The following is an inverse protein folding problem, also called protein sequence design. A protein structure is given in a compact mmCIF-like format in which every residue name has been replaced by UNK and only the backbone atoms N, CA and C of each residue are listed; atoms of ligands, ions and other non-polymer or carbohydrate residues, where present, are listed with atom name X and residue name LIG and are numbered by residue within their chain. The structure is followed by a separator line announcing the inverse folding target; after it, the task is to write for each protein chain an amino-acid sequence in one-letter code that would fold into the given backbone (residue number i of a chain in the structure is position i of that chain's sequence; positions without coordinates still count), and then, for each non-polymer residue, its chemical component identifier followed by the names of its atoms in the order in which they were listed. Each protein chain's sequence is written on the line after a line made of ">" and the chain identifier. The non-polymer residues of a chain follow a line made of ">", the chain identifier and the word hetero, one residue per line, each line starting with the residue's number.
data_IF_629870745784
#
_entry.id   IF_629870745784
#
_cell.length_a   1.000
_cell.length_b   1.000
_cell.length_c   1.000
_cell.angle_alpha   90.00
_cell.angle_beta   90.00
_cell.angle_gamma   90.00
#
_symmetry.space_group_name_H-M   'P 1'
#
loop_
_entity.id
_entity.type
_entity.pdbx_description
1 polymer ?
#
# COMPACT_ATOMS: atom_id res chain seq x y z
N UNK A 1 -28.32 24.41 -4.43
CA UNK A 1 -29.21 23.85 -3.46
C UNK A 1 -28.40 22.82 -2.64
N UNK A 2 -27.74 23.12 -1.25
CA UNK A 2 -27.33 21.98 -0.33
C UNK A 2 -27.93 22.45 1.21
N UNK A 3 -28.97 22.61 2.00
CA UNK A 3 -29.85 23.24 3.14
C UNK A 3 -29.92 22.31 3.66
N UNK A 4 -28.65 21.29 4.06
CA UNK A 4 -28.49 20.73 5.37
C UNK A 4 -27.62 20.79 5.81
N UNK A 5 -26.89 21.23 7.07
CA UNK A 5 -26.08 21.32 7.29
C UNK A 5 -25.63 19.85 8.84
N UNK A 6 -26.53 18.99 8.51
CA UNK A 6 -27.03 17.50 9.08
C UNK A 6 -25.07 16.51 9.08
N UNK A 7 -24.42 16.74 9.79
CA UNK A 7 -23.48 15.83 9.60
C UNK A 7 -23.52 14.04 9.39
N UNK A 8 -24.72 13.98 9.32
CA UNK A 8 -25.52 12.55 9.57
C UNK A 8 -25.49 11.67 7.95
N UNK A 9 -25.68 12.83 7.18
CA UNK A 9 -26.36 13.14 5.78
C UNK A 9 -24.94 12.09 4.92
N UNK A 10 -24.68 10.84 4.33
CA UNK A 10 -24.13 10.29 3.82
C UNK A 10 -24.27 10.54 2.12
N UNK A 11 -25.04 11.25 1.85
CA UNK A 11 -25.58 10.84 0.47
C UNK A 11 -27.15 11.52 0.24
N UNK A 12 -27.36 12.12 -0.89
CA UNK A 12 -29.29 12.41 -1.07
C UNK A 12 -29.63 11.51 -2.41
N UNK A 13 -30.61 10.98 -1.50
CA UNK A 13 -31.36 9.52 -2.59
C UNK A 13 -32.72 10.40 -3.17
N UNK A 14 -32.85 10.75 -4.50
CA UNK A 14 -34.12 10.80 -5.11
C UNK A 14 -35.22 9.87 -5.21
N UNK A 15 -35.59 9.88 -4.35
CA UNK A 15 -36.89 8.81 -4.58
C UNK A 15 -38.03 9.13 -5.67
N UNK A 16 -39.13 8.47 -6.63
CA UNK A 16 -40.03 9.27 -7.81
C UNK A 16 -40.88 8.63 -6.93
N UNK A 17 -41.15 8.06 -5.90
CA UNK A 17 -42.03 7.26 -5.15
C UNK A 17 -41.88 7.08 -3.83
N UNK A 18 -42.92 7.71 -2.76
CA UNK A 18 -42.64 7.78 -1.43
C UNK A 18 -43.62 6.00 -1.11
N UNK A 19 -42.61 5.52 0.22
CA UNK A 19 -43.47 4.21 1.03
C UNK A 19 -44.78 4.20 1.40
N UNK A 20 -45.75 3.46 0.90
CA UNK A 20 -47.05 3.55 1.25
C UNK A 20 -47.38 3.66 2.83
N UNK A 21 -46.35 4.21 3.83
CA UNK A 21 -46.76 3.88 5.08
C UNK A 21 -45.68 4.29 6.19
N UNK A 22 -45.66 4.95 6.89
CA UNK A 22 -44.85 5.97 7.92
C UNK A 22 -43.32 5.56 8.42
N UNK A 23 -43.91 3.99 8.92
CA UNK A 23 -42.77 3.28 9.23
C UNK A 23 -41.95 2.57 8.27
N UNK A 24 -42.18 2.16 7.25
CA UNK A 24 -41.54 1.92 5.87
C UNK A 24 -40.40 3.01 5.32
N UNK A 25 -39.15 2.47 5.49
CA UNK A 25 -37.89 3.35 5.03
C UNK A 25 -37.97 3.01 3.64
N UNK A 26 -37.75 4.18 2.49
CA UNK A 26 -37.47 3.94 1.17
C UNK A 26 -36.12 3.08 1.15
N UNK A 27 -36.42 1.81 0.86
CA UNK A 27 -35.31 0.69 0.10
C UNK A 27 -34.58 2.06 -0.91
N UNK A 28 -33.13 1.97 -0.85
CA UNK A 28 -32.31 2.65 -1.55
C UNK A 28 -30.99 1.89 -1.77
N UNK A 29 -30.93 1.56 -2.73
CA UNK A 29 -29.69 0.58 -3.31
C UNK A 29 -28.28 1.75 -3.41
N UNK A 30 -27.65 1.45 -2.78
CA UNK A 30 -26.45 2.11 -2.35
C UNK A 30 -24.99 1.13 -3.40
N UNK A 31 -25.34 1.10 -5.30
CA UNK A 31 -24.95 0.54 -5.96
C UNK A 31 -23.75 1.36 -6.55
N UNK A 32 -23.64 2.78 -6.02
CA UNK A 32 -22.80 3.58 -7.00
C UNK A 32 -21.51 3.79 -6.29
N UNK A 33 -20.08 3.26 -6.68
CA UNK A 33 -18.90 3.73 -6.29
C UNK A 33 -18.30 4.84 -6.58
N UNK A 34 -17.61 5.84 -6.33
CA UNK A 34 -17.04 6.63 -6.86
C UNK A 34 -15.32 6.06 -7.57
N UNK A 35 -15.23 5.73 -8.57
CA UNK A 35 -14.29 4.97 -9.09
C UNK A 35 -12.95 5.53 -9.65
N UNK A 36 -13.10 7.01 -9.45
CA UNK A 36 -12.17 8.38 -10.05
C UNK A 36 -11.35 8.48 -8.76
N UNK A 37 -10.01 8.07 -9.33
CA UNK A 37 -8.85 8.44 -8.09
C UNK A 37 -7.98 9.19 -8.41
N UNK A 38 -8.27 10.19 -7.22
CA UNK A 38 -7.64 11.85 -7.52
C UNK A 38 -6.51 12.00 -6.67
N UNK A 39 -5.78 12.53 -7.87
CA UNK A 39 -4.15 12.55 -7.28
C UNK A 39 -3.79 13.15 -5.81
N UNK A 40 -2.62 12.04 -5.35
CA UNK A 40 -2.19 13.08 -4.00
C UNK A 40 -1.59 14.06 -4.06
N UNK A 41 -1.47 14.73 -3.03
CA UNK A 41 -0.64 16.17 -2.63
C UNK A 41 0.65 15.79 -2.85
N UNK A 42 1.38 16.67 -3.97
CA UNK A 42 3.19 16.43 -3.72
C UNK A 42 3.60 16.31 -2.11
N UNK A 43 3.11 16.73 -1.20
CA UNK A 43 3.64 17.18 0.01
C UNK A 43 3.54 15.79 0.56
N UNK A 44 2.63 14.96 0.49
CA UNK A 44 2.14 13.81 0.81
C UNK A 44 3.36 12.49 -0.04
N UNK A 45 3.80 12.69 -1.09
CA UNK A 45 4.39 11.74 -1.58
C UNK A 45 6.04 11.56 -0.94
N UNK A 46 6.66 10.33 -0.48
CA UNK A 46 7.85 10.02 0.62
C UNK A 46 7.20 9.88 1.62
N UNK A 47 6.36 10.57 2.08
CA UNK A 47 5.68 10.44 3.67
C UNK A 47 4.79 9.23 4.03
N UNK A 48 5.34 8.22 4.49
CA UNK A 48 4.46 7.35 5.22
C UNK A 48 3.25 7.45 5.70
N UNK A 49 3.62 8.14 6.78
CA UNK A 49 2.51 8.13 7.67
C UNK A 49 1.38 8.85 6.94
N UNK A 50 1.54 9.99 6.31
CA UNK A 50 0.44 10.42 5.03
C UNK A 50 -0.40 9.65 4.27
N UNK A 51 1.01 8.88 3.40
CA UNK A 51 0.33 8.47 2.58
C UNK A 51 -0.75 6.78 2.91
N UNK A 52 -0.10 6.10 3.75
CA UNK A 52 -0.50 4.44 3.97
C UNK A 52 -1.23 4.49 5.54
N UNK A 53 -1.45 5.74 6.94
CA UNK A 53 -1.75 5.24 7.51
C UNK A 53 -3.59 5.24 7.63
N UNK A 54 -3.81 4.07 8.01
CA UNK A 54 -5.22 3.71 8.69
C UNK A 54 -5.46 4.65 9.67
N UNK A 55 -6.78 5.20 10.14
CA UNK A 55 -6.51 6.12 11.14
C UNK A 55 -7.57 5.40 12.08
N UNK A 56 -7.70 3.75 12.18
CA UNK A 56 -8.53 3.16 12.94
C UNK A 56 -8.01 2.25 14.23
N UNK A 57 -8.38 2.29 15.20
CA UNK A 57 -7.70 1.98 16.36
C UNK A 57 -7.16 0.54 16.72
N UNK A 58 -7.94 -0.76 15.97
CA UNK A 58 -7.48 -1.77 15.72
C UNK A 58 -6.15 -2.12 14.51
N UNK A 59 -6.24 -1.05 13.89
CA UNK A 59 -4.59 -0.51 13.17
C UNK A 59 -3.46 -0.40 14.07
N UNK A 60 -3.62 0.62 14.84
CA UNK A 60 -2.81 0.75 15.90
C UNK A 60 -2.23 -0.19 16.89
N UNK A 61 -3.25 -1.07 17.27
CA UNK A 61 -3.21 -2.36 18.33
C UNK A 61 -2.59 -2.97 17.81
N UNK A 62 -3.04 -3.49 15.96
CA UNK A 62 -2.46 -4.78 15.82
C UNK A 62 -1.11 -4.58 15.21
N UNK A 63 -0.92 -3.21 13.96
CA UNK A 63 -0.05 -3.39 13.38
C UNK A 63 1.68 -2.69 14.14
N UNK A 64 0.70 -1.61 14.91
CA UNK A 64 2.12 -1.14 15.50
C UNK A 64 2.78 -1.59 16.75
N UNK A 65 1.63 -2.39 17.81
CA UNK A 65 2.00 -3.36 18.50
C UNK A 65 3.07 -4.50 18.21
N UNK A 66 2.54 -4.91 16.81
CA UNK A 66 3.67 -6.11 16.44
C UNK A 66 4.83 -6.09 16.46
N UNK A 67 4.98 -4.46 15.21
CA UNK A 67 6.13 -4.17 15.40
C UNK A 67 7.52 -3.45 16.30
N UNK A 68 6.95 -3.02 17.37
CA UNK A 68 6.98 -2.76 18.68
C UNK A 68 7.59 -4.35 19.44
N UNK A 69 6.91 -5.74 19.33
CA UNK A 69 6.97 -6.62 20.43
C UNK A 69 8.25 -7.30 19.75
N UNK A 70 8.92 -8.13 20.67
CA UNK A 70 10.06 -8.60 20.22
C UNK A 70 10.40 -9.95 19.15
N UNK A 71 8.88 -10.05 18.58
CA UNK A 71 8.78 -11.31 17.77
C UNK A 71 9.97 -11.01 16.41
N UNK A 72 10.04 -11.90 15.54
CA UNK A 72 10.88 -11.61 14.43
C UNK A 72 10.54 -10.50 13.28
N UNK A 73 10.76 -9.94 12.49
CA UNK A 73 10.25 -9.22 11.96
C UNK A 73 9.32 -9.96 10.61
N UNK A 74 9.66 -11.31 10.34
CA UNK A 74 8.77 -12.48 9.43
C UNK A 74 7.62 -12.38 10.01
N UNK A 75 7.93 -13.17 11.41
CA UNK A 75 6.26 -13.23 11.87
C UNK A 75 5.38 -12.19 12.17
N UNK A 76 6.08 -11.26 12.32
CA UNK A 76 5.76 -9.46 12.82
C UNK A 76 5.04 -9.40 11.46
N UNK A 77 5.26 -9.28 10.17
CA UNK A 77 4.68 -9.31 8.89
C UNK A 77 3.68 -10.26 8.73
N UNK A 78 3.80 -11.41 8.82
CA UNK A 78 3.31 -12.32 8.52
C UNK A 78 1.57 -11.89 9.83
N UNK A 79 1.43 -11.89 10.53
CA UNK A 79 0.60 -11.44 11.53
C UNK A 79 0.27 -10.12 11.04
N UNK A 80 0.53 -9.07 10.34
CA UNK A 80 0.29 -8.13 9.92
C UNK A 80 -0.39 -8.26 8.50
N UNK A 81 -0.04 -9.15 7.52
CA UNK A 81 -1.12 -9.61 6.32
C UNK A 81 -2.34 -10.70 6.60
N UNK A 82 -2.18 -10.56 7.51
CA UNK A 82 -3.23 -11.98 8.07
C UNK A 82 -4.19 -10.81 8.23
N UNK A 83 -3.68 -10.02 9.48
CA UNK A 83 -4.97 -8.58 9.94
C UNK A 83 -5.34 -7.74 8.60
N UNK A 84 -4.36 -7.58 7.81
CA UNK A 84 -4.82 -6.84 6.62
C UNK A 84 -5.81 -7.01 5.85
N UNK A 85 -5.57 -8.80 5.50
CA UNK A 85 -6.97 -9.28 4.53
C UNK A 85 -8.28 -9.21 5.75
N UNK A 86 -8.64 -9.69 6.71
CA UNK A 86 -9.64 -9.86 7.78
C UNK A 86 -10.12 -8.66 8.52
N UNK A 87 -9.18 -7.25 8.38
CA UNK A 87 -9.53 -6.28 8.66
C UNK A 87 -10.55 -5.69 7.70
N UNK A 88 -11.88 -5.38 8.70
CA UNK A 88 -13.01 -4.69 8.31
C UNK A 88 -12.66 -2.95 8.55
N UNK A 89 -12.24 -2.34 8.22
CA UNK A 89 -12.29 -0.88 8.13
C UNK A 89 -13.81 -0.40 8.60
N UNK A 90 -14.95 -0.52 8.31
CA UNK A 90 -16.30 -0.67 8.86
C UNK A 90 -16.35 -0.52 10.37
N UNK A 91 -16.07 -1.56 11.12
CA UNK A 91 -15.93 -1.78 12.64
C UNK A 91 -15.85 -0.73 14.10
N UNK A 92 -14.92 0.09 13.17
CA UNK A 92 -14.07 0.89 14.49
C UNK A 92 -15.11 2.30 13.93
N UNK A 93 -16.43 2.64 14.85
CA UNK A 93 -17.78 3.79 14.39
C UNK A 93 -17.03 4.83 14.90
N UNK A 94 -15.84 5.38 15.89
CA UNK A 94 -15.35 6.44 16.09
C UNK A 94 -14.51 6.77 14.88
N UNK A 95 -13.69 6.08 13.95
CA UNK A 95 -12.88 6.49 12.84
C UNK A 95 -13.97 6.33 11.84
N UNK A 96 -15.10 5.99 11.75
CA UNK A 96 -16.04 5.59 10.55
C UNK A 96 -16.74 7.39 10.80
N UNK A 97 -17.09 7.51 11.81
CA UNK A 97 -17.89 8.86 11.90
C UNK A 97 -17.02 10.13 11.52
N UNK A 98 -15.70 9.59 11.91
CA UNK A 98 -14.59 11.10 12.10
C UNK A 98 -14.60 10.98 10.24
N UNK A 99 -14.12 10.23 9.66
CA UNK A 99 -13.74 9.84 8.07
C UNK A 99 -15.38 10.35 7.46
N UNK A 100 -16.37 10.12 7.63
CA UNK A 100 -17.48 10.65 7.19
C UNK A 100 -17.72 11.69 7.57
N UNK A 101 -17.77 12.74 8.56
CA UNK A 101 -17.92 13.95 8.57
C UNK A 101 -16.88 15.03 7.93
N UNK A 102 -15.80 14.39 6.89
CA UNK A 102 -14.71 14.75 6.40
C UNK A 102 -14.68 14.25 5.11
N UNK A 103 -15.89 13.25 4.78
CA UNK A 103 -15.90 13.20 2.91
C UNK A 103 -15.14 13.93 2.18
N UNK A 104 -16.19 15.19 2.07
CA UNK A 104 -15.72 16.18 1.11
C UNK A 104 -14.69 16.84 0.60
N UNK A 105 -13.87 17.01 2.22
CA UNK A 105 -12.29 17.46 2.12
C UNK A 105 -11.21 16.12 1.77
N UNK A 106 -11.50 14.65 2.03
CA UNK A 106 -10.78 13.67 2.03
C UNK A 106 -10.56 13.31 -0.07
N UNK A 107 -11.64 13.48 -0.41
CA UNK A 107 -11.81 12.95 -1.57
C UNK A 107 -11.22 14.14 -2.98
N UNK A 108 -11.08 15.40 -2.58
CA UNK A 108 -10.49 16.18 -3.82
C UNK A 108 -9.23 15.59 -4.00
N UNK A 109 -8.65 16.38 -5.33
CA UNK A 109 -7.39 16.36 -5.95
C UNK A 109 -6.67 17.31 -5.05
N UNK A 110 -5.29 16.38 -5.04
CA UNK A 110 -4.43 17.28 -4.17
C UNK A 110 -4.97 17.78 -2.60
N UNK A 111 -5.48 16.76 -2.07
CA UNK A 111 -6.07 17.02 -0.71
C UNK A 111 -4.85 17.04 0.15
N UNK A 112 -4.55 17.99 1.24
CA UNK A 112 -3.55 17.76 2.28
C UNK A 112 -3.93 17.86 3.75
N UNK A 113 -5.15 17.47 3.95
CA UNK A 113 -6.47 16.73 5.53
C UNK A 113 -4.93 16.39 6.04
N UNK A 114 -4.92 16.27 7.46
CA UNK A 114 -4.55 15.57 8.15
C UNK A 114 -4.91 14.04 8.61
N UNK A 115 -6.17 13.75 7.99
CA UNK A 115 -6.46 12.46 8.43
C UNK A 115 -6.64 11.75 6.48
N UNK A 116 -5.90 12.35 5.36
CA UNK A 116 -6.05 11.87 3.93
C UNK A 116 -4.79 11.07 4.32
N UNK A 117 -4.93 9.97 3.68
CA UNK A 117 -4.17 8.86 2.90
C UNK A 117 -4.86 8.46 2.10
N UNK A 118 -4.29 7.59 1.31
CA UNK A 118 -4.71 6.78 0.01
C UNK A 118 -5.73 5.85 0.66
N UNK A 119 -5.49 4.92 1.47
CA UNK A 119 -6.55 4.48 2.62
C UNK A 119 -7.58 4.81 2.60
N UNK A 120 -7.62 6.02 3.32
CA UNK A 120 -8.75 6.56 4.00
C UNK A 120 -9.62 7.46 2.73
N UNK A 121 -8.99 8.08 1.26
CA UNK A 121 -9.44 8.22 0.65
C UNK A 121 -10.50 7.05 -0.81
N UNK A 122 -9.39 5.75 -0.45
CA UNK A 122 -10.57 4.75 -1.11
C UNK A 122 -11.70 4.64 -0.15
N UNK A 123 -11.61 4.67 1.22
CA UNK A 123 -12.70 4.60 1.61
C UNK A 123 -13.91 5.14 1.49
N UNK A 124 -13.82 6.51 1.68
CA UNK A 124 -14.75 7.51 1.50
C UNK A 124 -15.09 7.55 0.02
N UNK A 125 -14.39 7.17 -0.89
CA UNK A 125 -15.37 6.81 -2.41
C UNK A 125 -15.65 5.85 -2.39
N UNK A 126 -15.49 4.74 -2.14
CA UNK A 126 -16.23 3.22 -1.98
C UNK A 126 -17.21 3.37 -0.83
N UNK A 127 -17.45 4.11 -0.26
CA UNK A 127 -18.62 4.39 0.67
C UNK A 127 -20.42 3.93 0.25
N UNK A 128 -20.65 2.60 0.80
CA UNK A 128 -21.54 2.06 0.38
C UNK A 128 -22.02 0.84 -1.14
N UNK A 129 -20.63 1.03 -1.64
CA UNK A 129 -20.41 -0.01 -2.05
C UNK A 129 -19.99 -1.18 -2.21
N UNK A 130 -19.68 -1.73 -0.88
CA UNK A 130 -18.57 -2.76 -0.71
C UNK A 130 -17.73 -3.38 -0.58
N UNK A 131 -17.05 -1.97 -1.32
CA UNK A 131 -15.63 -2.73 -2.10
C UNK A 131 -14.68 -2.25 -0.89
N UNK A 132 -13.54 -3.35 -0.47
CA UNK A 132 -12.33 -3.11 0.51
C UNK A 132 -10.87 -2.52 -0.08
N UNK A 133 -9.86 -1.66 0.60
CA UNK A 133 -8.96 -1.16 0.27
C UNK A 133 -8.33 -2.25 0.24
N UNK A 134 -7.41 -1.97 -0.99
CA UNK A 134 -6.45 -3.21 -0.92
C UNK A 134 -5.50 -3.38 0.14
N UNK A 135 -4.90 -4.39 0.80
CA UNK A 135 -4.58 -4.35 1.83
C UNK A 135 -2.58 -4.33 1.26
N UNK A 136 -2.56 -4.27 0.70
CA UNK A 136 -1.09 -3.34 0.36
C UNK A 136 -1.09 -2.09 0.55
N UNK A 137 -2.08 -1.64 1.03
CA UNK A 137 -2.03 -0.15 1.52
C UNK A 137 -1.67 -0.15 2.94
N UNK A 138 -2.30 -1.48 4.14
CA UNK A 138 -2.37 -1.14 5.21
C UNK A 138 -0.55 -2.49 5.68
N UNK A 139 -0.74 -3.60 5.14
CA UNK A 139 0.15 -4.17 5.58
C UNK A 139 1.95 -3.82 4.72
N UNK A 140 1.59 -3.71 3.43
CA UNK A 140 2.62 -3.66 2.75
C UNK A 140 3.36 -1.91 2.76
N UNK A 141 2.55 -1.24 2.41
CA UNK A 141 2.95 0.44 2.37
C UNK A 141 3.74 0.61 3.84
N UNK A 142 2.43 0.75 4.74
CA UNK A 142 2.65 1.40 5.87
C UNK A 142 3.89 0.48 6.93
N UNK A 143 3.75 -0.60 6.99
CA UNK A 143 4.61 -1.61 7.62
C UNK A 143 6.27 -1.45 7.16
N UNK A 144 6.03 -1.19 5.64
CA UNK A 144 7.47 -1.35 5.33
C UNK A 144 8.01 0.18 5.42
N UNK A 145 7.29 1.07 5.08
CA UNK A 145 7.40 2.42 5.03
C UNK A 145 7.91 2.75 6.56
N UNK A 146 7.23 2.87 7.47
CA UNK A 146 7.39 3.30 8.87
C UNK A 146 8.28 1.91 9.58
N UNK A 147 7.95 0.85 9.81
CA UNK A 147 8.93 0.24 10.35
C UNK A 147 10.30 -0.03 9.64
N UNK A 148 9.92 -0.44 8.75
CA UNK A 148 11.51 -1.16 8.07
C UNK A 148 12.51 0.11 7.95
N UNK A 149 11.80 0.92 7.35
CA UNK A 149 12.80 2.52 7.52
C UNK A 149 13.07 3.06 8.51
N UNK A 150 12.41 2.84 9.52
CA UNK A 150 12.88 3.42 10.96
C UNK A 150 13.88 2.31 11.54
N UNK A 151 13.79 0.96 11.23
CA UNK A 151 15.03 -0.15 11.93
C UNK A 151 16.18 -0.06 10.82
N UNK A 152 15.95 0.03 9.65
CA UNK A 152 17.28 0.05 9.12
C UNK A 152 17.79 1.60 8.17
N UNK A 153 17.02 2.63 8.86
CA UNK A 153 18.12 3.86 8.70
C UNK A 153 19.52 4.37 9.13
N UNK A 154 19.04 3.78 10.68
CA UNK A 154 20.54 4.26 11.53
C UNK A 154 21.58 3.26 11.41
N UNK A 155 21.38 2.10 10.48
CA UNK A 155 22.37 1.01 10.24
C UNK A 155 23.06 1.59 8.88
N UNK A 156 22.71 2.55 7.83
CA UNK A 156 22.92 2.82 6.46
C UNK A 156 23.98 3.87 6.78
N UNK A 157 24.82 3.70 5.77
CA UNK A 157 25.53 5.26 5.70
C UNK A 157 24.74 6.35 5.06
N UNK A 158 25.10 7.68 5.19
CA UNK A 158 24.75 8.71 4.43
C UNK A 158 23.70 8.15 2.77
N UNK A 159 24.63 7.85 2.18
CA UNK A 159 24.55 7.23 0.87
C UNK A 159 23.07 6.71 1.14
N UNK A 160 23.28 5.24 1.90
CA UNK A 160 21.88 4.76 1.92
C UNK A 160 20.96 5.10 2.28
N UNK A 161 20.68 6.39 3.48
CA UNK A 161 20.06 7.04 4.22
C UNK A 161 19.16 7.84 3.45
N UNK A 162 19.69 8.78 2.11
CA UNK A 162 19.42 9.25 1.08
C UNK A 162 19.50 8.15 -0.05
N UNK A 163 19.14 6.97 -0.36
CA UNK A 163 18.26 6.36 -0.48
C UNK A 163 17.07 5.70 -0.30
N UNK A 164 17.00 5.48 0.88
CA UNK A 164 16.38 5.25 1.49
C UNK A 164 15.31 6.49 1.54
N UNK A 165 15.17 7.60 1.66
CA UNK A 165 14.43 8.62 1.43
C UNK A 165 13.74 8.90 0.09
N UNK A 166 14.63 8.35 -1.27
CA UNK A 166 14.51 8.70 -2.66
C UNK A 166 13.78 7.51 -3.17
N UNK A 167 14.14 6.27 -2.74
CA UNK A 167 13.64 4.85 -2.45
C UNK A 167 11.67 5.21 -2.53
N UNK A 168 11.16 5.61 -1.44
CA UNK A 168 10.36 5.68 -0.93
C UNK A 168 9.45 6.90 -1.74
N UNK A 169 10.16 7.94 -1.79
CA UNK A 169 9.71 9.09 -2.84
C UNK A 169 8.97 8.35 -3.76
N UNK A 170 10.09 7.56 -4.53
CA UNK A 170 9.64 6.84 -6.32
C UNK A 170 8.68 6.13 -5.56
N UNK A 171 8.35 4.94 -4.66
CA UNK A 171 7.55 4.12 -4.92
C UNK A 171 6.45 4.83 -4.89
N UNK A 172 6.38 5.82 -3.93
CA UNK A 172 5.04 6.56 -4.02
C UNK A 172 4.58 7.25 -4.99
N UNK A 173 5.79 8.21 -5.74
CA UNK A 173 5.71 8.57 -7.03
C UNK A 173 4.75 7.75 -8.30
N UNK A 174 5.46 6.53 -8.29
CA UNK A 174 5.27 5.45 -9.27
C UNK A 174 3.45 4.97 -9.22
N UNK A 175 3.37 4.56 -7.90
CA UNK A 175 2.18 4.04 -7.37
C UNK A 175 1.10 4.95 -7.88
N UNK A 176 1.30 6.33 -7.97
CA UNK A 176 -0.07 7.89 -8.08
C UNK A 176 0.63 7.84 -9.61
N UNK A 177 1.15 7.82 -10.24
CA UNK A 177 1.15 8.05 -11.81
C UNK A 177 0.76 6.74 -12.15
N UNK A 178 0.81 5.36 -11.84
CA UNK A 178 -0.19 4.24 -12.37
C UNK A 178 -1.31 4.58 -12.11
N UNK A 179 -1.71 5.01 -11.11
CA UNK A 179 -3.12 4.93 -10.55
C UNK A 179 -3.79 6.11 -11.33
N UNK A 180 -3.07 7.34 -11.96
CA UNK A 180 -3.65 8.27 -12.63
C UNK A 180 -4.01 7.82 -14.22
N UNK A 181 -2.83 6.86 -14.52
CA UNK A 181 -3.06 6.22 -15.73
C UNK A 181 -3.85 5.46 -15.54
N UNK A 182 -4.16 4.91 -14.67
CA UNK A 182 -5.55 3.32 -14.68
C UNK A 182 -6.71 4.25 -14.85
N UNK A 183 -6.66 5.71 -14.57
CA UNK A 183 -8.12 6.83 -14.32
C UNK A 183 -8.11 6.85 -16.02
N UNK A 184 -7.22 7.09 -16.41
CA UNK A 184 -7.40 7.78 -18.16
C UNK A 184 -7.18 6.56 -19.16
N UNK A 185 -6.64 5.01 -18.72
CA UNK A 185 -6.49 4.44 -19.76
C UNK A 185 -6.65 2.81 -19.44
N UNK A 186 -6.16 1.93 -20.31
CA UNK A 186 -6.71 0.24 -19.41
C UNK A 186 -4.87 -0.23 -19.17
N UNK A 187 -4.23 0.76 -20.13
CA UNK A 187 -2.84 0.18 -20.09
C UNK A 187 -1.89 1.36 -19.05
N UNK A 188 -1.54 0.71 -18.09
CA UNK A 188 -0.17 1.30 -17.07
C UNK A 188 1.47 1.38 -17.62
N UNK A 189 2.31 2.28 -17.93
CA UNK A 189 3.45 2.29 -18.79
C UNK A 189 4.26 3.49 -17.90
N UNK A 190 4.78 2.57 -17.15
CA UNK A 190 5.82 3.67 -16.39
C UNK A 190 7.34 3.64 -16.51
N UNK A 191 8.29 4.75 -17.02
CA UNK A 191 9.45 4.73 -17.11
C UNK A 191 10.09 5.57 -16.17
N UNK A 192 11.48 4.67 -15.89
CA UNK A 192 12.79 5.64 -14.89
C UNK A 192 12.99 6.76 -15.45
N UNK A 193 13.10 7.59 -14.67
CA UNK A 193 13.76 9.00 -14.11
C UNK A 193 15.10 8.78 -14.64
N UNK A 194 16.10 7.70 -14.24
CA UNK A 194 17.28 7.58 -15.29
C UNK A 194 17.15 7.31 -16.15
N UNK A 195 17.70 7.70 -17.44
CA UNK A 195 18.27 7.27 -18.74
C UNK A 195 18.73 5.59 -18.61
N UNK A 196 18.06 4.88 -19.20
CA UNK A 196 18.57 3.39 -19.78
C UNK A 196 18.03 2.29 -18.30
N UNK A 197 17.41 2.89 -17.54
CA UNK A 197 16.72 1.58 -16.47
C UNK A 197 15.75 1.36 -16.80
N UNK A 198 15.01 1.41 -17.94
CA UNK A 198 13.87 1.30 -18.77
C UNK A 198 12.32 1.52 -17.64
N UNK A 199 11.70 0.62 -17.94
CA UNK A 199 10.15 0.64 -17.63
C UNK A 199 9.66 -0.17 -17.34
N UNK A 200 8.41 -0.36 -16.71
CA UNK A 200 7.35 -1.13 -16.30
C UNK A 200 5.90 -1.15 -16.72
N UNK A 201 5.21 -2.12 -17.26
CA UNK A 201 3.96 -1.87 -18.54
C UNK A 201 2.97 -3.38 -17.24
N UNK A 202 1.86 -2.89 -17.32
CA UNK A 202 0.88 -3.68 -16.56
C UNK A 202 -0.54 -3.25 -17.79
N UNK A 203 -1.04 -4.31 -18.32
CA UNK A 203 -2.79 -3.86 -18.82
C UNK A 203 -3.73 -4.31 -17.51
N UNK A 204 -4.33 -3.07 -16.87
CA UNK A 204 -5.47 -2.88 -16.02
C UNK A 204 -6.41 -2.60 -16.90
N UNK A 205 -7.44 -3.14 -16.49
CA UNK A 205 -8.77 -2.51 -17.32
C UNK A 205 -9.09 -0.99 -16.47
N UNK A 206 -9.77 0.19 -17.25
CA UNK A 206 -9.56 1.48 -16.24
C UNK A 206 -10.41 1.53 -15.48
N UNK A 207 -9.82 2.27 -14.16
CA UNK A 207 -10.72 2.42 -12.88
C UNK A 207 -10.68 0.78 -12.55
N UNK A 208 -10.17 -0.47 -12.55
CA UNK A 208 -9.81 -1.23 -11.90
C UNK A 208 -8.57 -1.48 -11.44
N UNK A 209 -7.87 -1.09 -11.45
CA UNK A 209 -6.34 -1.19 -10.19
C UNK A 209 -6.67 -1.03 -9.12
N UNK A 210 -7.21 -0.65 -8.58
CA UNK A 210 -7.77 -0.48 -6.60
C UNK A 210 -8.90 -1.39 -6.08
N UNK A 211 -9.31 -1.92 -7.51
CA UNK A 211 -10.57 -2.76 -7.01
C UNK A 211 -10.32 -4.66 -6.75
N UNK A 212 -9.04 -5.16 -7.44
CA UNK A 212 -8.69 -6.19 -7.11
C UNK A 212 -7.50 -5.92 -6.34
N UNK A 213 -7.38 -6.91 -5.54
CA UNK A 213 -6.11 -7.35 -4.31
C UNK A 213 -4.62 -7.67 -4.99
N UNK A 214 -5.28 -8.39 -5.67
CA UNK A 214 -4.00 -9.48 -6.48
C UNK A 214 -3.26 -8.75 -7.73
N UNK A 215 -4.08 -7.68 -8.51
CA UNK A 215 -4.12 -6.83 -9.51
C UNK A 215 -3.32 -5.89 -8.85
N UNK A 216 -3.51 -4.80 -7.57
CA UNK A 216 -3.35 -3.62 -6.88
C UNK A 216 -1.74 -4.10 -6.35
N UNK A 217 -1.62 -5.33 -6.00
CA UNK A 217 -0.26 -6.07 -5.13
C UNK A 217 0.58 -6.17 -6.57
N UNK A 218 0.35 -6.86 -7.74
CA UNK A 218 1.12 -7.12 -8.83
C UNK A 218 1.68 -5.57 -8.83
N UNK A 219 0.84 -4.57 -9.31
CA UNK A 219 1.12 -4.02 -10.10
C UNK A 219 2.13 -2.72 -9.24
N UNK A 220 1.80 -2.58 -7.63
CA UNK A 220 2.32 -2.28 -6.93
C UNK A 220 4.31 -2.77 -6.67
N UNK A 221 4.16 -4.43 -6.67
CA UNK A 221 5.54 -5.00 -7.17
C UNK A 221 6.42 -4.97 -8.07
N UNK A 222 5.59 -4.43 -9.17
CA UNK A 222 6.23 -3.94 -10.36
C UNK A 222 6.70 -3.05 -10.56
N UNK A 223 6.55 -2.03 -9.61
CA UNK A 223 6.89 -0.41 -9.63
C UNK A 223 8.28 -0.70 -8.91
N UNK A 224 8.66 -1.48 -7.72
CA UNK A 224 9.60 -1.50 -6.83
C UNK A 224 11.04 -1.23 -7.67
N UNK A 225 11.39 -2.41 -8.70
CA UNK A 225 12.89 -2.11 -8.85
C UNK A 225 13.13 -0.99 -9.65
N UNK A 226 12.02 -0.51 -10.48
CA UNK A 226 12.63 1.33 -10.79
C UNK A 226 12.38 2.02 -9.83
N UNK A 227 11.46 1.96 -8.52
CA UNK A 227 11.59 2.91 -7.57
C UNK A 227 12.96 3.21 -7.30
N UNK A 228 13.68 1.79 -6.24
CA UNK A 228 14.75 1.36 -6.45
C UNK A 228 16.05 2.17 -7.13
N UNK A 229 16.31 1.60 -8.23
CA UNK A 229 16.79 2.09 -9.13
C UNK A 229 17.07 3.81 -9.33
N UNK A 230 15.71 4.34 -9.30
CA UNK A 230 15.64 5.89 -9.38
C UNK A 230 16.26 6.33 -8.13
N UNK A 231 15.96 5.52 -7.12
CA UNK A 231 16.27 5.96 -5.84
C UNK A 231 18.15 5.82 -5.37
N UNK A 232 18.60 5.03 -6.41
CA UNK A 232 19.63 5.56 -6.85
C UNK A 232 20.64 4.49 -6.22
N UNK A 233 19.79 3.07 -5.84
CA UNK A 233 20.76 1.55 -5.05
C UNK A 233 21.95 1.18 -6.06
N UNK A 234 21.86 1.71 -7.14
CA UNK A 234 23.72 1.28 -8.63
C UNK A 234 24.49 2.06 -7.53
N UNK A 235 24.25 3.29 -7.29
CA UNK A 235 25.42 4.00 -6.49
C UNK A 235 25.77 3.89 -5.50
N UNK A 236 25.16 2.65 -4.34
CA UNK A 236 25.20 2.71 -3.38
C UNK A 236 26.59 1.71 -2.91
N UNK A 237 27.11 2.15 -1.53
CA UNK A 237 28.45 1.72 -1.30
C UNK A 237 27.40 -0.04 -0.80
N UNK A 238 28.37 -1.52 -1.40
CA UNK A 238 28.41 -2.29 -0.87
C UNK A 238 27.66 -2.93 0.53
N UNK A 239 28.06 -2.29 1.36
CA UNK A 239 27.76 -2.76 3.40
C UNK A 239 26.52 -2.50 3.42
N UNK A 240 25.94 -1.09 2.28
CA UNK A 240 24.57 -0.52 2.37
C UNK A 240 23.18 -1.37 1.24
N UNK A 241 24.08 -2.02 0.57
CA UNK A 241 23.52 -3.25 0.18
C UNK A 241 22.94 -4.24 0.61
N UNK A 242 24.25 -4.85 1.29
CA UNK A 242 23.99 -6.40 2.18
C UNK A 242 22.98 -5.38 3.24
N UNK A 243 22.75 -4.67 3.62
CA UNK A 243 21.59 -3.99 4.76
C UNK A 243 20.56 -3.80 4.41
N UNK A 244 20.33 -3.77 3.26
CA UNK A 244 18.93 -3.44 2.48
C UNK A 244 18.46 -4.70 1.97
N UNK A 245 19.49 -5.52 1.47
CA UNK A 245 19.15 -6.98 0.99
C UNK A 245 19.09 -7.96 2.35
N UNK A 246 19.49 -7.47 3.47
CA UNK A 246 19.38 -8.67 4.56
C UNK A 246 17.34 -8.48 4.93
N UNK A 247 17.06 -7.52 4.73
CA UNK A 247 15.87 -7.40 5.02
C UNK A 247 15.24 -8.73 4.77
N UNK A 248 14.09 -8.63 5.86
CA UNK A 248 13.45 -9.83 6.40
C UNK A 248 12.13 -10.10 5.44
N UNK A 249 12.01 -9.63 3.96
CA UNK A 249 11.19 -9.97 3.09
C UNK A 249 11.89 -10.04 2.13
N UNK A 250 11.72 -11.21 1.38
CA UNK A 250 12.73 -11.35 0.11
C UNK A 250 11.05 -11.77 -1.24
N UNK A 251 9.98 -11.30 -0.73
CA UNK A 251 9.06 -11.24 -2.16
C UNK A 251 8.78 -10.23 -3.12
N UNK A 252 9.77 -8.71 -3.04
CA UNK A 252 10.26 -7.89 -4.21
C UNK A 252 11.12 -8.87 -4.67
N UNK A 253 12.14 -9.45 -4.49
CA UNK A 253 13.59 -10.01 -5.08
C UNK A 253 12.88 -11.36 -5.74
N UNK A 254 11.88 -12.07 -5.07
CA UNK A 254 11.48 -13.50 -5.47
C UNK A 254 10.72 -13.08 -7.27
N UNK A 255 10.77 -11.82 -7.94
CA UNK A 255 10.33 -11.85 -9.07
C UNK A 255 11.67 -11.77 -10.06
N UNK A 256 11.67 -12.62 -10.93
CA UNK A 256 13.00 -13.04 -11.94
C UNK A 256 13.21 -11.85 -12.75
N UNK A 257 11.92 -10.88 -13.04
CA UNK A 257 11.93 -9.95 -14.19
C UNK A 257 12.46 -8.72 -12.85
N UNK A 258 12.15 -8.81 -11.94
CA UNK A 258 13.02 -7.52 -10.92
C UNK A 258 14.42 -7.49 -11.20
N UNK A 259 14.93 -8.97 -10.78
CA UNK A 259 16.04 -9.29 -10.91
C UNK A 259 16.69 -9.19 -12.20
N UNK A 260 16.02 -9.36 -13.15
CA UNK A 260 16.72 -9.03 -14.61
C UNK A 260 17.03 -7.75 -14.83
N UNK A 261 16.26 -6.73 -14.85
CA UNK A 261 15.91 -5.05 -14.74
C UNK A 261 17.43 -4.64 -13.52
N UNK A 262 17.27 -4.98 -12.33
CA UNK A 262 18.32 -4.82 -11.72
C UNK A 262 19.74 -5.40 -12.47
N UNK A 263 19.31 -6.35 -12.98
CA UNK A 263 20.69 -6.66 -13.41
C UNK A 263 21.19 -5.96 -14.91
N UNK A 264 20.34 -6.04 -15.63
CA UNK A 264 20.51 -5.26 -17.25
C UNK A 264 21.34 -3.62 -16.21
N UNK A 265 20.04 -2.86 -15.67
CA UNK A 265 20.82 -1.72 -15.22
C UNK A 265 21.96 -1.51 -14.76
N UNK A 266 22.81 -2.33 -14.10
CA UNK A 266 23.75 -2.92 -12.82
C UNK A 266 24.66 -3.76 -13.39
N UNK A 267 24.80 -3.58 -14.70
CA UNK A 267 26.73 -4.36 -15.14
C UNK A 267 27.39 -4.40 -14.08
N UNK A 268 27.74 -3.10 -12.98
CA UNK A 268 29.05 -3.74 -12.20
C UNK A 268 28.43 -4.56 -10.71
N UNK A 269 26.91 -4.66 -10.73
CA UNK A 269 26.21 -5.26 -9.56
C UNK A 269 26.51 -6.99 -9.88
N UNK A 270 25.94 -6.91 -10.60
CA UNK A 270 25.75 -8.35 -11.39
C UNK A 270 26.32 -9.89 -10.64
N UNK A 271 27.92 -9.50 -11.04
CA UNK A 271 28.64 -11.09 -11.09
C UNK A 271 28.68 -11.23 -9.40
N UNK A 272 28.34 -10.70 -8.25
CA UNK A 272 28.08 -10.65 -6.81
C UNK A 272 27.09 -11.08 -6.26
N UNK A 273 26.09 -10.37 -7.54
CA UNK A 273 24.61 -10.60 -6.83
C UNK A 273 23.65 -12.15 -7.25
N UNK A 274 24.10 -12.50 -8.52
CA UNK A 274 23.81 -13.57 -8.30
C UNK A 274 24.00 -15.23 -7.71
N UNK A 275 24.89 -15.29 -7.17
CA UNK A 275 25.03 -16.31 -6.33
C UNK A 275 24.43 -16.26 -4.78
N UNK A 276 24.57 -15.27 -4.30
CA UNK A 276 23.17 -15.22 -2.95
C UNK A 276 22.40 -14.54 -2.52
N UNK A 277 21.73 -14.42 -4.14
CA UNK A 277 20.32 -14.48 -4.39
C UNK A 277 19.64 -15.47 -4.28
N UNK A 278 19.93 -16.45 -4.79
CA UNK A 278 20.23 -18.35 -5.36
C UNK A 278 19.87 -18.64 -3.83
N UNK A 279 20.47 -18.29 -2.79
CA UNK A 279 20.64 -18.98 -1.56
C UNK A 279 19.81 -18.11 -0.40
N UNK A 280 19.74 -17.21 -0.89
CA UNK A 280 18.46 -16.26 -0.22
C UNK A 280 17.01 -16.83 -0.57
N UNK A 281 16.66 -16.66 -1.66
CA UNK A 281 15.68 -18.05 -2.10
C UNK A 281 15.42 -18.91 -1.64
N UNK A 282 16.54 -19.59 -1.75
CA UNK A 282 16.20 -21.24 -0.80
C UNK A 282 15.66 -21.01 0.13
N UNK A 283 16.44 -19.60 1.40
CA UNK A 283 16.07 -19.77 2.48
C UNK A 283 14.66 -19.09 2.21
N UNK A 284 13.76 -18.42 1.53
CA UNK A 284 12.60 -17.74 1.53
C UNK A 284 11.19 -18.91 1.86
N UNK A 285 12.43 -20.15 0.78
CA UNK A 285 11.05 -21.23 0.34
C UNK A 285 10.89 -21.82 1.95
N UNK A 286 11.93 -22.22 2.39
CA UNK A 286 12.08 -22.79 3.87
C UNK A 286 11.27 -21.78 5.03
N UNK A 287 11.02 -21.00 4.98
CA UNK A 287 10.49 -19.93 5.98
C UNK A 287 9.05 -19.73 5.79
N UNK A 288 8.64 -20.57 4.63
CA UNK A 288 7.11 -20.18 4.65
C UNK A 288 6.69 -22.07 4.97
N UNK A 289 7.76 -22.72 4.99
CA UNK A 289 7.37 -24.15 5.70
C UNK A 289 7.40 -24.08 7.28
N UNK A 290 8.22 -22.77 7.91
CA UNK A 290 8.29 -22.76 9.46
C UNK A 290 7.26 -22.92 10.34
N UNK A 291 7.65 -24.32 10.92
CA UNK A 291 6.46 -24.42 12.29
C UNK A 291 6.12 -23.88 13.51
N UNK A 292 6.81 -22.54 13.61
CA UNK A 292 6.38 -21.39 14.45
C UNK A 292 5.13 -20.30 13.18
N UNK A 293 4.88 -20.20 12.06
CA UNK A 293 4.22 -20.09 11.41
C UNK A 293 2.57 -21.03 11.23
N UNK A 294 2.98 -22.37 11.42
CA UNK A 294 1.55 -23.17 12.01
C UNK A 294 1.27 -23.31 13.78
N UNK A 295 2.44 -22.85 14.08
CA UNK A 295 2.17 -22.46 15.94
C UNK A 295 1.04 -21.56 16.14
N UNK A 296 1.35 -20.37 15.34
CA UNK A 296 0.62 -18.81 15.40
C UNK A 296 -0.64 -19.52 15.07
N UNK A 297 -0.63 -20.33 13.67
CA UNK A 297 -1.99 -20.09 12.94
C UNK A 297 -3.13 -20.90 14.33
N UNK A 298 -2.32 -22.08 15.07
CA UNK A 298 -3.10 -23.28 15.66
C UNK A 298 -3.86 -22.06 17.16
N UNK A 299 -2.20 -21.09 17.21
CA UNK A 299 -3.21 -20.18 18.67
C UNK A 299 -4.52 -19.33 17.90
N UNK A 300 -4.38 -19.26 16.85
CA UNK A 300 -5.52 -18.23 16.68
C UNK A 300 -6.93 -19.04 16.27
N UNK A 301 -6.95 -20.36 16.33
CA UNK A 301 -7.82 -21.21 15.69
C UNK A 301 -8.61 -21.25 17.14
N UNK A 302 -8.17 -20.78 18.64
CA UNK A 302 -8.15 -20.94 19.84
C UNK A 302 -9.09 -20.25 20.27
N UNK A 303 -9.74 -19.34 19.71
CA UNK A 303 -11.12 -18.14 19.95
C UNK A 303 -12.43 -17.71 19.51
#
# INVERSE_FOLDING_TARGET
>A
MTDNDNPKLNGVFHSYMTPSGYTQRAEATRTVCDLNVPPAAGSIIGQCEYYYRPLHCAYLDTVEKVSVSSVSTAAAYTAVKVFARTFNPWTDIEATERLLNRREQLIPPHCTDSDWSRHSNFMMRHIGCGHKPPSYYVAYGYYYCSNYGAKLRPRLSRAGQEWLDNARWYLQKYMEEGLQQNVRRDTIELSSETSGHGGCKMDVQRLQLELDEDTFKQFALKTHPLAYLDGGLAKLPLDDLFRIMGGPNLQEWADPATYKQAWDSGKVVGQRWAGQARDAWSATKDDLDDPVSRAVSRLMESK
#
